data_IF_583499762042
#
_entry.id   IF_583499762042
#
_cell.length_a   1.000
_cell.length_b   1.000
_cell.length_c   1.000
_cell.angle_alpha   90.00
_cell.angle_beta   90.00
_cell.angle_gamma   90.00
#
_symmetry.space_group_name_H-M   'P 1'
#
loop_
_entity.id
_entity.type
_entity.pdbx_description
1 polymer ?
#
# COMPACT_ATOMS: atom_id res chain seq x y z
N UNK A 1 13.97 11.83 1.31
CA UNK A 1 13.25 12.86 0.80
C UNK A 1 12.16 12.35 1.66
N UNK A 2 11.13 13.28 2.85
CA UNK A 2 10.46 13.10 3.66
C UNK A 2 9.01 12.22 2.95
N UNK A 3 8.38 11.71 3.48
CA UNK A 3 6.93 11.34 3.30
C UNK A 3 6.22 12.45 3.78
N UNK A 4 4.95 12.25 3.39
CA UNK A 4 3.99 13.54 4.02
C UNK A 4 3.80 12.92 4.94
N UNK A 5 3.11 13.67 6.71
CA UNK A 5 3.09 12.51 7.40
C UNK A 5 1.64 11.99 7.06
N UNK A 6 0.93 12.29 5.99
CA UNK A 6 -0.53 11.03 5.99
C UNK A 6 -0.52 9.85 5.30
N UNK A 7 0.54 9.78 5.18
CA UNK A 7 1.34 7.91 4.36
C UNK A 7 2.66 7.72 5.10
N UNK A 8 2.98 8.81 6.23
CA UNK A 8 4.15 7.84 6.84
C UNK A 8 4.60 6.67 7.26
N UNK A 9 3.39 5.78 7.31
CA UNK A 9 2.99 4.68 7.42
C UNK A 9 3.72 3.66 6.40
N UNK A 10 4.33 4.27 5.05
CA UNK A 10 4.83 3.78 3.73
C UNK A 10 6.14 3.74 4.17
N UNK A 11 6.87 3.95 5.59
CA UNK A 11 8.33 3.27 5.71
C UNK A 11 7.86 2.25 6.76
N UNK A 12 8.76 1.45 6.14
CA UNK A 12 8.29 -0.17 7.02
C UNK A 12 9.47 -0.99 7.28
N UNK A 13 10.83 -0.48 7.08
CA UNK A 13 11.57 -0.61 7.30
C UNK A 13 13.05 0.44 7.95
N UNK A 14 13.77 0.25 8.96
CA UNK A 14 14.95 1.34 9.34
C UNK A 14 13.92 2.38 10.06
N UNK A 15 15.03 3.48 10.23
CA UNK A 15 14.39 4.61 10.99
C UNK A 15 14.24 5.87 10.20
N UNK A 16 14.00 6.88 10.72
CA UNK A 16 13.97 8.15 10.18
C UNK A 16 15.58 8.98 10.38
N UNK A 17 16.07 8.48 10.82
CA UNK A 17 17.65 8.53 10.66
C UNK A 17 18.63 8.22 9.66
N UNK A 18 18.03 7.00 8.82
CA UNK A 18 18.69 6.42 7.46
C UNK A 18 19.37 6.86 6.97
N UNK A 19 20.26 7.31 6.69
CA UNK A 19 20.76 8.15 5.60
C UNK A 19 20.77 7.44 4.12
N UNK A 20 20.33 6.57 4.17
CA UNK A 20 19.93 5.66 2.48
C UNK A 20 17.97 5.34 2.79
N UNK A 21 17.61 5.37 1.33
CA UNK A 21 17.04 5.55 1.26
C UNK A 21 16.21 4.53 -0.01
N UNK A 22 15.33 3.46 0.47
CA UNK A 22 15.21 2.88 -0.61
C UNK A 22 13.50 2.50 -1.01
N UNK A 23 13.40 3.32 -2.28
CA UNK A 23 12.07 3.11 -2.94
C UNK A 23 11.59 2.11 -3.41
N UNK A 24 10.69 1.23 -2.77
CA UNK A 24 10.28 0.44 -3.52
C UNK A 24 8.58 0.54 -4.43
N UNK A 25 8.61 0.47 -5.55
CA UNK A 25 7.03 0.78 -6.44
C UNK A 25 6.61 -0.30 -6.39
N UNK A 26 5.31 -0.84 -5.70
CA UNK A 26 3.95 -2.16 -5.74
C UNK A 26 3.23 -1.70 -6.20
N UNK A 27 2.62 -2.57 -7.06
CA UNK A 27 1.60 -2.59 -7.18
C UNK A 27 0.88 -4.24 -7.19
N UNK A 28 -0.48 -4.18 -6.30
CA UNK A 28 -1.10 -5.43 -5.34
C UNK A 28 -2.04 -6.51 -6.53
N UNK A 29 -1.70 -6.02 -7.44
CA UNK A 29 -2.02 -6.85 -8.51
C UNK A 29 -1.22 -7.68 -9.42
N UNK A 30 0.21 -7.31 -9.14
CA UNK A 30 1.49 -7.71 -10.81
C UNK A 30 1.98 -8.61 -9.20
N UNK A 31 2.06 -9.72 -9.98
CA UNK A 31 2.78 -11.14 -9.53
C UNK A 31 4.39 -10.73 -9.00
N UNK A 32 4.85 -9.56 -9.78
CA UNK A 32 6.41 -9.30 -9.67
C UNK A 32 6.28 -8.59 -8.13
N UNK A 33 5.60 -7.88 -8.10
CA UNK A 33 5.49 -6.85 -6.64
C UNK A 33 4.97 -8.13 -5.76
N UNK A 34 3.94 -8.99 -5.82
CA UNK A 34 4.41 -10.03 -4.43
C UNK A 34 5.95 -10.84 -4.80
N UNK A 35 6.22 -11.05 -5.40
CA UNK A 35 8.03 -11.53 -5.02
C UNK A 35 8.59 -10.62 -4.41
N UNK A 36 8.46 -9.44 -4.63
CA UNK A 36 9.47 -8.79 -4.12
C UNK A 36 9.00 -8.37 -3.06
N UNK A 37 7.92 -8.07 -2.76
CA UNK A 37 7.34 -7.97 -0.81
C UNK A 37 8.10 -9.29 -0.50
N UNK A 38 7.39 -10.59 -0.58
CA UNK A 38 8.46 -11.91 0.18
C UNK A 38 9.88 -11.62 0.19
N UNK A 39 10.19 -11.38 -0.87
CA UNK A 39 12.24 -11.11 -0.86
C UNK A 39 12.19 -10.09 0.36
N UNK A 40 11.69 -8.82 0.45
CA UNK A 40 11.92 -7.76 1.27
C UNK A 40 11.64 -8.62 2.89
N UNK A 41 10.77 -8.98 3.14
CA UNK A 41 10.51 -10.17 4.72
C UNK A 41 11.62 -10.82 4.78
N UNK A 42 11.95 -11.39 3.71
CA UNK A 42 13.31 -13.21 3.44
C UNK A 42 14.34 -12.78 3.97
N UNK A 43 14.63 -11.69 3.06
CA UNK A 43 15.78 -11.73 2.83
C UNK A 43 16.37 -9.88 2.95
N UNK A 44 15.28 -8.96 2.94
CA UNK A 44 16.18 -7.46 3.10
C UNK A 44 16.23 -6.84 4.96
N UNK A 45 14.86 -7.73 5.66
CA UNK A 45 14.52 -7.07 6.55
C UNK A 45 15.74 -7.76 7.83
N UNK A 46 16.59 -8.78 7.57
CA UNK A 46 17.45 -9.49 8.80
C UNK A 46 18.64 -8.47 8.24
N UNK A 47 18.66 -8.37 7.35
CA UNK A 47 19.52 -6.94 7.43
C UNK A 47 20.33 -5.44 7.71
N UNK A 48 18.18 -5.26 7.63
CA UNK A 48 18.22 -3.58 7.98
C UNK A 48 17.67 -3.65 9.03
N UNK A 49 17.14 -5.12 10.45
CA UNK A 49 17.05 -4.81 11.62
C UNK A 49 17.40 -5.39 12.78
N UNK A 50 17.65 -5.32 13.84
CA UNK A 50 18.63 -6.67 14.72
C UNK A 50 19.71 -6.81 14.65
N UNK A 51 20.27 -5.46 14.89
CA UNK A 51 21.79 -5.51 14.29
C UNK A 51 22.24 -6.25 13.11
N UNK A 52 21.51 -6.24 12.15
CA UNK A 52 21.84 -6.57 10.80
C UNK A 52 23.03 -5.34 9.94
N UNK A 53 23.34 -6.20 9.08
CA UNK A 53 24.49 -4.96 8.47
C UNK A 53 24.11 -3.82 8.13
N UNK A 54 23.04 -3.12 7.72
CA UNK A 54 22.50 -1.93 7.57
C UNK A 54 21.35 -1.29 8.17
N UNK A 55 21.70 -1.80 9.62
CA UNK A 55 20.55 -1.61 10.51
C UNK A 55 21.13 -0.52 10.91
N UNK A 56 20.15 1.17 10.88
CA UNK A 56 19.89 2.11 10.94
C UNK A 56 20.58 3.03 10.09
N UNK A 57 21.01 2.47 8.90
CA UNK A 57 21.98 2.74 7.65
C UNK A 57 20.70 3.15 6.44
N UNK A 58 19.91 1.92 6.25
CA UNK A 58 18.78 1.89 5.41
C UNK A 58 17.32 2.09 5.77
N UNK A 59 16.57 2.50 5.47
CA UNK A 59 15.05 2.80 5.19
C UNK A 59 14.37 2.38 4.24
N UNK A 60 13.18 1.46 4.36
CA UNK A 60 12.15 1.21 3.29
C UNK A 60 11.54 1.74 2.89
N UNK A 61 10.92 2.30 2.08
CA UNK A 61 9.74 2.96 1.67
C UNK A 61 8.86 2.37 0.41
N UNK A 62 7.25 1.73 0.80
CA UNK A 62 6.29 1.17 -0.19
C UNK A 62 6.03 2.18 -0.76
N UNK A 63 6.04 2.57 -1.95
CA UNK A 63 5.37 3.27 -2.65
C UNK A 63 4.15 2.69 -3.53
N UNK A 64 3.17 3.75 -3.68
CA UNK A 64 2.11 3.04 -4.31
C UNK A 64 1.86 3.01 -5.75
N UNK A 65 2.15 2.46 -6.35
CA UNK A 65 1.48 2.31 -7.77
C UNK A 65 0.72 1.55 -8.33
N UNK A 66 -0.36 2.01 -8.41
CA UNK A 66 -1.42 1.54 -9.21
C UNK A 66 -1.12 1.77 -11.06
N UNK A 67 -1.12 0.17 -11.41
CA UNK A 67 -0.98 -0.03 -13.02
C UNK A 67 -2.72 0.17 -13.71
N UNK A 68 -2.77 0.90 -14.28
CA UNK A 68 -3.84 1.27 -15.40
C UNK A 68 -4.38 -0.18 -16.15
N UNK A 69 -3.94 -1.19 -16.07
CA UNK A 69 -4.23 -2.37 -17.02
C UNK A 69 -4.64 -3.57 -15.90
N UNK A 70 -4.29 -3.12 -14.72
CA UNK A 70 -4.66 -4.38 -13.53
C UNK A 70 -6.13 -3.64 -13.04
N UNK A 71 -7.68 -4.05 -13.37
CA UNK A 71 -8.88 -3.32 -13.32
C UNK A 71 -9.01 -3.23 -11.75
N UNK A 72 -8.31 -4.06 -10.77
CA UNK A 72 -8.92 -4.01 -9.34
C UNK A 72 -7.36 -2.78 -8.74
N UNK A 73 -7.05 -2.36 -9.41
CA UNK A 73 -5.50 -2.14 -8.77
C UNK A 73 -6.10 -0.98 -8.19
N UNK A 74 -6.74 0.04 -8.73
CA UNK A 74 -7.54 0.96 -7.83
C UNK A 74 -7.72 0.90 -6.46
N UNK A 75 -8.93 0.13 -6.34
CA UNK A 75 -9.35 -0.44 -4.96
C UNK A 75 -8.31 -1.02 -4.18
N UNK A 76 -7.38 -1.92 -4.53
CA UNK A 76 -6.75 -2.66 -3.59
C UNK A 76 -5.51 -2.05 -3.02
N UNK A 77 -5.07 -0.78 -3.66
CA UNK A 77 -4.37 0.51 -3.25
C UNK A 77 -5.32 1.26 -2.54
N UNK A 78 -6.74 1.43 -2.53
CA UNK A 78 -7.71 2.52 -1.55
C UNK A 78 -7.64 1.95 -0.45
N UNK A 79 -7.57 0.25 -0.06
CA UNK A 79 -8.01 -0.51 0.95
C UNK A 79 -6.46 -0.40 1.96
N UNK A 80 -5.10 -0.20 1.41
CA UNK A 80 -4.19 -0.14 1.83
C UNK A 80 -4.26 1.13 2.47
N UNK A 81 -3.97 1.84 1.80
CA UNK A 81 -4.02 3.37 2.16
C UNK A 81 -4.89 3.68 3.60
N UNK A 82 -6.12 2.94 3.65
CA UNK A 82 -7.04 3.31 4.51
C UNK A 82 -6.57 2.53 5.98
N UNK A 83 -6.12 1.28 5.54
CA UNK A 83 -5.73 0.68 6.99
C UNK A 83 -4.25 1.26 7.59
N UNK A 84 -3.55 2.13 6.22
CA UNK A 84 -2.44 2.97 7.08
C UNK A 84 -3.05 3.88 7.58
N UNK A 85 -4.26 4.28 7.13
CA UNK A 85 -4.51 5.76 8.24
C UNK A 85 -5.26 5.25 9.54
N UNK A 86 -5.97 4.30 9.57
CA UNK A 86 -7.20 3.55 10.87
C UNK A 86 -5.79 2.91 11.16
N UNK A 87 -4.88 2.29 11.57
CA UNK A 87 -3.58 1.38 12.20
C UNK A 87 -2.45 1.34 11.36
N UNK A 88 -1.58 2.10 11.72
CA UNK A 88 -0.33 2.25 10.93
C UNK A 88 0.54 1.16 11.11
N UNK A 89 0.59 0.36 12.18
CA UNK A 89 1.30 -0.67 12.14
C UNK A 89 0.81 -1.95 11.76
N UNK A 90 -0.57 -1.72 10.94
CA UNK A 90 -1.04 -3.04 9.93
C UNK A 90 -0.55 -3.39 8.93
N UNK A 91 -0.32 -1.67 8.41
CA UNK A 91 0.16 -1.72 6.98
C UNK A 91 1.24 -2.56 5.84
N UNK A 92 2.12 -2.67 6.93
CA UNK A 92 2.91 -3.91 6.29
C UNK A 92 2.45 -5.14 6.80
N UNK A 93 1.63 -5.82 7.75
CA UNK A 93 0.88 -7.11 7.49
C UNK A 93 0.18 -7.41 6.86
N UNK A 94 -0.80 -6.25 6.67
CA UNK A 94 -2.46 -6.27 5.77
C UNK A 94 -1.49 -6.01 4.21
N UNK A 95 -0.43 -5.55 3.91
CA UNK A 95 0.11 -5.54 2.75
C UNK A 95 0.15 -7.22 2.33
N UNK A 96 1.37 -7.78 2.90
CA UNK A 96 1.89 -9.32 2.55
C UNK A 96 0.68 -10.37 2.70
N UNK A 97 -0.41 -10.03 3.67
CA UNK A 97 -1.99 -11.17 3.38
C UNK A 97 -2.89 -10.84 2.05
N UNK A 98 -2.08 -9.33 1.56
CA UNK A 98 -3.39 -8.99 0.67
C UNK A 98 -2.67 -9.93 -0.82
N UNK A 99 -1.38 -9.87 -0.71
CA UNK A 99 -0.11 -10.51 -1.58
C UNK A 99 -0.27 -11.62 -1.15
N UNK A 100 -1.05 -12.63 -0.30
CA UNK A 100 -1.60 -14.17 -0.35
C UNK A 100 -2.96 -14.17 -0.80
N UNK A 101 -3.72 -13.28 -1.18
CA UNK A 101 -4.97 -13.36 -1.36
C UNK A 101 -4.58 -12.43 -3.14
N UNK A 102 -3.84 -12.01 -3.38
CA UNK A 102 -3.81 -11.38 -4.61
C UNK A 102 -4.41 -12.02 -5.98
N UNK A 103 -4.63 -13.39 -6.32
CA UNK A 103 -5.23 -13.74 -7.25
C UNK A 103 -6.60 -13.84 -7.41
N UNK A 104 -7.07 -13.59 -6.04
CA UNK A 104 -8.44 -13.39 -6.00
C UNK A 104 -9.11 -11.91 -6.83
N UNK A 105 -8.01 -10.94 -6.85
CA UNK A 105 -8.43 -9.69 -7.29
C UNK A 105 -7.67 -9.50 -8.98
N UNK A 106 -7.46 -10.89 -9.30
CA UNK A 106 -7.04 -10.54 -11.25
C UNK A 106 -8.40 -10.33 -12.14
N UNK A 107 -7.99 -10.43 -13.23
CA UNK A 107 -8.92 -8.95 -14.02
C UNK A 107 -10.17 -10.73 -14.37
N UNK A 108 -9.87 -11.93 -14.40
CA UNK A 108 -10.54 -13.15 -14.51
C UNK A 108 -11.20 -13.35 -13.30
N UNK A 109 -11.14 -13.17 -11.89
CA UNK A 109 -11.52 -13.81 -10.66
C UNK A 109 -12.87 -12.25 -10.80
N UNK A 110 -12.49 -11.04 -10.45
CA UNK A 110 -12.79 -10.23 -10.48
C UNK A 110 -13.99 -9.43 -11.97
N UNK A 111 -13.81 -10.21 -12.75
CA UNK A 111 -14.55 -9.41 -14.04
C UNK A 111 -16.16 -9.42 -13.72
N UNK A 112 -16.59 -10.07 -12.75
CA UNK A 112 -18.23 -9.68 -12.85
C UNK A 112 -18.44 -9.46 -11.02
N UNK A 113 -17.44 -8.61 -10.69
CA UNK A 113 -17.45 -7.79 -8.87
C UNK A 113 -17.80 -6.25 -9.20
N UNK A 114 -18.97 -5.81 -8.41
CA UNK A 114 -19.04 -4.23 -8.62
C UNK A 114 -17.86 -3.78 -7.56
N UNK A 115 -17.54 -2.34 -8.09
CA UNK A 115 -16.53 -1.33 -7.35
C UNK A 115 -16.75 -1.89 -5.74
N UNK A 116 -18.41 -2.18 -5.30
CA UNK A 116 -18.52 -2.07 -3.55
C UNK A 116 -18.31 -3.59 -2.99
N UNK A 117 -18.74 -4.28 -4.30
CA UNK A 117 -17.96 -5.74 -3.63
C UNK A 117 -16.64 -6.19 -3.58
N UNK A 118 -16.16 -5.63 -4.67
CA UNK A 118 -14.33 -5.52 -4.19
C UNK A 118 -14.19 -4.58 -3.01
N UNK A 119 -14.24 -3.77 -2.70
CA UNK A 119 -14.15 -3.06 -1.56
C UNK A 119 -14.46 -3.67 -0.23
N UNK A 120 -15.82 -4.40 0.23
CA UNK A 120 -16.57 -5.39 0.99
C UNK A 120 -15.50 -6.69 1.21
N UNK A 121 -14.82 -6.87 0.31
CA UNK A 121 -13.99 -8.09 0.24
C UNK A 121 -12.96 -7.70 1.11
N UNK A 122 -12.22 -6.65 0.32
CA UNK A 122 -11.29 -6.08 0.98
C UNK A 122 -11.61 -5.08 2.93
N UNK A 123 -12.26 -4.86 2.78
CA UNK A 123 -12.25 -4.79 4.15
C UNK A 123 -12.57 -5.58 5.09
N UNK A 124 -13.20 -6.84 4.45
CA UNK A 124 -13.63 -8.26 5.44
C UNK A 124 -11.77 -8.96 5.53
N UNK A 125 -11.03 -9.05 4.84
CA UNK A 125 -9.81 -8.98 4.75
C UNK A 125 -8.82 -8.20 5.92
N UNK A 126 -8.81 -7.22 5.64
CA UNK A 126 -8.28 -5.32 6.65
C UNK A 126 -8.56 -6.32 7.79
N UNK A 127 -9.72 -6.34 7.84
CA UNK A 127 -10.58 -6.97 9.69
C UNK A 127 -9.76 -7.46 10.52
N UNK A 128 -9.26 -8.52 9.58
CA UNK A 128 -8.24 -9.46 10.75
C UNK A 128 -6.69 -8.73 10.85
N UNK A 129 -6.69 -7.70 10.62
CA UNK A 129 -5.28 -6.72 10.75
C UNK A 129 -5.59 -5.00 11.64
N UNK A 130 -6.93 -5.14 11.60
CA UNK A 130 -7.48 -3.53 12.09
C UNK A 130 -8.08 -4.31 13.52
N UNK A 131 -8.03 -3.21 14.63
CA UNK A 131 -8.98 -3.46 15.50
C UNK A 131 -10.22 -3.64 15.38
N UNK A 132 -11.50 -4.48 15.86
CA UNK A 132 -12.39 -4.51 15.66
C UNK A 132 -13.27 -3.47 15.75
N UNK A 133 -13.02 -1.92 16.71
CA UNK A 133 -13.72 -0.82 16.99
C UNK A 133 -13.13 0.23 16.38
N UNK A 134 -12.39 -0.12 15.18
CA UNK A 134 -11.66 0.52 14.06
C UNK A 134 -12.24 0.52 12.97
N UNK A 135 -13.00 -0.80 12.56
CA UNK A 135 -12.92 -1.07 11.33
C UNK A 135 -14.39 -0.56 10.37
N UNK A 136 -15.60 0.39 11.03
CA UNK A 136 -16.22 1.28 11.06
C UNK A 136 -15.52 2.39 10.29
N UNK A 137 -14.14 2.76 11.21
CA UNK A 137 -13.76 3.81 10.19
C UNK A 137 -13.08 3.76 9.12
N UNK A 138 -12.49 2.45 9.14
CA UNK A 138 -12.11 1.88 7.65
C UNK A 138 -13.21 1.95 6.35
N UNK A 139 -14.54 1.13 6.88
CA UNK A 139 -15.38 0.96 5.54
C UNK A 139 -15.82 2.90 5.28
N UNK A 140 -16.01 3.78 6.40
CA UNK A 140 -16.00 4.79 5.98
C UNK A 140 -14.74 5.57 5.32
N UNK A 141 -14.00 5.36 5.41
CA UNK A 141 -12.55 5.80 4.60
C UNK A 141 -12.83 5.39 3.26
N UNK A 142 -13.39 4.19 2.93
CA UNK A 142 -13.88 3.28 1.45
C UNK A 142 -15.06 3.79 1.25
N UNK A 143 -15.98 4.49 1.59
CA UNK A 143 -17.04 4.60 1.16
C UNK A 143 -16.85 6.02 0.36
N UNK A 144 -18.07 5.90 -1.04
CA UNK A 144 -18.00 7.02 -1.69
C UNK A 144 -18.09 8.47 -1.19
N UNK A 145 -17.48 9.71 -1.56
CA UNK A 145 -17.98 10.81 -0.77
C UNK A 145 -19.11 11.26 -1.75
N UNK A 146 -19.56 12.20 -1.23
CA UNK A 146 -21.61 13.06 -1.63
C UNK A 146 -21.27 13.30 -2.84
N UNK A 147 -20.42 13.50 -3.53
CA UNK A 147 -19.79 14.24 -5.37
C UNK A 147 -19.73 13.11 -6.15
N UNK A 148 -20.40 13.58 -7.06
CA UNK A 148 -20.21 12.18 -8.33
C UNK A 148 -18.67 11.37 -9.12
N UNK A 149 -17.62 12.47 -8.32
CA UNK A 149 -16.60 12.47 -8.95
C UNK A 149 -15.24 12.75 -7.21
N UNK A 150 -16.08 12.42 -6.51
CA UNK A 150 -15.89 12.46 -5.38
C UNK A 150 -14.44 11.88 -4.82
N UNK A 151 -14.42 10.43 -5.49
CA UNK A 151 -13.84 9.20 -4.95
C UNK A 151 -14.35 9.07 -3.79
N UNK A 152 -13.14 8.35 -2.53
CA UNK A 152 -13.00 7.92 -1.44
C UNK A 152 -12.48 8.66 -0.66
N UNK A 153 -12.40 8.54 0.93
CA UNK A 153 -12.03 9.31 2.14
C UNK A 153 -10.06 8.74 2.00
N UNK A 154 -9.41 8.34 1.17
CA UNK A 154 -8.18 7.95 0.74
C UNK A 154 -7.70 8.27 -0.63
N UNK A 155 -8.85 9.31 -1.47
CA UNK A 155 -8.21 9.67 -2.70
C UNK A 155 -6.99 10.68 -3.06
N UNK A 156 -6.85 11.29 -1.97
CA UNK A 156 -6.12 12.46 -1.91
C UNK A 156 -5.00 11.74 -1.56
N UNK A 157 -4.49 10.99 -0.52
CA UNK A 157 -2.96 10.10 -0.12
C UNK A 157 -2.82 8.62 -1.46
N UNK A 158 -4.17 8.31 -2.27
CA UNK A 158 -3.31 7.86 -3.35
C UNK A 158 -2.92 8.49 -4.76
N UNK A 159 -3.42 9.51 -4.69
CA UNK A 159 -2.98 10.53 -5.71
C UNK A 159 -1.69 11.04 -5.57
N UNK A 160 -1.49 11.60 -4.39
CA UNK A 160 0.17 11.88 -4.17
C UNK A 160 1.21 10.85 -4.23
N UNK A 161 0.76 9.53 -3.78
CA UNK A 161 1.63 8.60 -4.74
C UNK A 161 2.04 7.99 -5.57
N UNK A 162 0.91 8.53 -7.02
CA UNK A 162 0.86 8.38 -8.37
C UNK A 162 1.62 9.39 -9.04
N UNK A 163 1.41 11.04 -8.38
CA UNK A 163 1.93 12.16 -8.89
C UNK A 163 3.59 12.33 -8.42
N UNK A 164 4.00 11.33 -7.21
CA UNK A 164 5.29 11.33 -6.71
C UNK A 164 6.11 10.55 -8.04
N UNK A 165 5.34 9.19 -8.33
CA UNK A 165 6.22 8.97 -9.63
C UNK A 165 6.49 8.88 -10.92
N UNK A 166 5.71 10.19 -11.11
CA UNK A 166 5.52 10.63 -12.37
C UNK A 166 6.71 12.00 -12.18
N UNK A 167 6.51 12.66 -10.91
CA UNK A 167 7.64 13.54 -10.42
C UNK A 167 8.87 12.33 -10.71
N UNK A 168 9.29 11.54 -9.87
CA UNK A 168 10.91 10.46 -10.15
C UNK A 168 11.59 10.39 -11.02
N UNK A 169 10.08 10.11 -12.70
CA UNK A 169 10.73 9.62 -13.66
C UNK A 169 11.27 10.34 -14.16
N UNK A 170 10.27 12.13 -14.51
CA UNK A 170 10.79 12.88 -14.66
C UNK A 170 11.94 13.62 -14.50
N UNK A 171 12.61 13.40 -13.30
CA UNK A 171 13.78 13.98 -12.81
C UNK A 171 14.80 13.23 -13.03
N UNK A 172 14.54 11.88 -13.72
CA UNK A 172 15.98 10.48 -14.19
C UNK A 172 16.57 10.80 -15.85
N UNK A 173 15.57 11.16 -16.08
CA UNK A 173 15.64 11.36 -17.76
C UNK A 173 16.52 12.15 -17.90
N UNK A 174 17.99 12.74 -18.60
CA UNK A 174 19.14 13.39 -18.95
C UNK A 174 18.43 13.92 -20.24
#
# INVERSE_FOLDING_TARGET
MALQSSVSFQSILGTSHSEDVLDVFIDYVCPFSAKMARSIEKNLKPLISGGGKYDGKVRVIIRLHPQPWHATSTHTHESVVAVGQVEPSAFWPYTLDLFEHQEEYYDIPSSKLTALEIRAKLVELASKHVPANKVPLLEDLLAFKTTPNGGTGVTDNLKYNSELFVHYMRCRIP
#
